data_IF_962449595615
#
_entry.id   IF_962449595615
#
_cell.length_a   1.000
_cell.length_b   1.000
_cell.length_c   1.000
_cell.angle_alpha   90.00
_cell.angle_beta   90.00
_cell.angle_gamma   90.00
#
_symmetry.space_group_name_H-M   'P 1'
#
loop_
_entity.id
_entity.type
_entity.pdbx_description
1 polymer ?
#
# COMPACT_ATOMS: atom_id res chain seq x y z
N UNK A 1 3.41 -14.71 6.62
CA UNK A 1 3.14 -14.34 8.09
C UNK A 1 2.45 -13.06 8.34
N UNK A 2 3.31 -11.75 8.51
CA UNK A 2 3.98 -10.94 8.60
C UNK A 2 2.29 -10.42 7.98
N UNK A 3 2.43 -10.16 6.80
CA UNK A 3 0.99 -9.92 6.23
C UNK A 3 0.10 -10.08 6.47
N UNK A 4 -0.31 -11.08 7.55
CA UNK A 4 -1.40 -12.09 7.58
C UNK A 4 -1.82 -11.08 9.03
N UNK A 5 -1.04 -10.77 9.66
CA UNK A 5 -1.07 -9.92 11.19
C UNK A 5 -1.50 -8.62 10.53
N UNK A 6 -1.44 -8.27 9.38
CA UNK A 6 -1.75 -7.12 8.93
C UNK A 6 -3.08 -6.61 8.63
N UNK A 7 -3.91 -7.71 8.33
CA UNK A 7 -5.20 -8.20 8.29
C UNK A 7 -6.04 -8.34 9.64
N UNK A 8 -5.16 -9.37 10.49
CA UNK A 8 -5.71 -9.10 11.29
C UNK A 8 -5.42 -8.10 12.66
N UNK A 9 -4.63 -7.61 12.80
CA UNK A 9 -4.91 -6.02 13.43
C UNK A 9 -5.65 -5.10 12.61
N UNK A 10 -5.65 -5.28 11.31
CA UNK A 10 -7.04 -4.30 10.71
C UNK A 10 -8.74 -4.62 11.40
N UNK A 11 -8.60 -6.11 11.22
CA UNK A 11 -9.76 -6.58 11.97
C UNK A 11 -10.64 -7.10 10.38
N UNK A 12 -10.03 -7.48 9.62
CA UNK A 12 -10.51 -7.76 8.35
C UNK A 12 -11.44 -9.75 8.92
N UNK A 13 -12.22 -9.99 8.66
CA UNK A 13 -12.82 -10.94 8.65
C UNK A 13 -12.14 -12.21 8.21
N UNK A 14 -11.81 -13.36 8.53
CA UNK A 14 -11.42 -14.11 7.78
C UNK A 14 -11.09 -14.74 6.70
N UNK A 15 -12.17 -14.97 6.07
CA UNK A 15 -12.39 -15.32 4.82
C UNK A 15 -11.58 -14.45 3.65
N UNK A 16 -12.18 -13.10 4.01
CA UNK A 16 -11.61 -12.21 3.09
C UNK A 16 -10.12 -12.09 3.12
N UNK A 17 -9.26 -12.63 4.30
CA UNK A 17 -7.63 -12.81 4.58
C UNK A 17 -7.76 -13.75 3.37
N UNK A 18 -8.28 -14.97 3.75
CA UNK A 18 -7.41 -16.17 3.32
C UNK A 18 -7.79 -15.77 1.63
N UNK A 19 -8.87 -15.28 1.07
CA UNK A 19 -8.88 -15.05 -0.13
C UNK A 19 -7.72 -13.79 -1.13
N UNK A 20 -7.64 -13.14 0.35
CA UNK A 20 -6.68 -12.06 -0.61
C UNK A 20 -5.55 -12.20 -0.65
N UNK A 21 -5.06 -13.67 0.21
CA UNK A 21 -3.77 -14.42 -0.08
C UNK A 21 -3.80 -15.80 -0.77
N UNK A 22 -4.59 -16.07 -1.79
CA UNK A 22 -5.01 -17.27 -2.80
C UNK A 22 -4.85 -18.68 -1.89
N UNK A 23 -5.10 -18.31 -0.40
CA UNK A 23 -5.14 -19.45 0.33
C UNK A 23 -5.91 -20.77 0.35
N UNK A 24 -5.52 -21.89 0.24
CA UNK A 24 -6.67 -23.16 0.71
C UNK A 24 -7.33 -22.67 2.25
N UNK A 25 -8.10 -23.85 2.12
CA UNK A 25 -8.85 -23.31 3.85
C UNK A 25 -7.40 -24.00 4.42
N UNK A 26 -6.95 -25.37 4.17
CA UNK A 26 -6.25 -25.84 5.10
C UNK A 26 -4.96 -25.03 5.56
N UNK A 27 -4.01 -24.60 4.21
CA UNK A 27 -3.15 -23.35 4.57
C UNK A 27 -3.69 -22.41 5.61
N UNK A 28 -4.23 -22.18 5.55
CA UNK A 28 -5.25 -20.43 5.85
C UNK A 28 -5.55 -21.11 7.58
N UNK A 29 -5.82 -22.13 8.03
CA UNK A 29 -6.38 -22.77 9.39
C UNK A 29 -4.95 -23.34 9.69
N UNK A 30 -3.80 -23.85 9.24
CA UNK A 30 -2.50 -24.21 10.12
C UNK A 30 -2.26 -23.00 9.68
N UNK A 31 -1.55 -21.81 9.20
CA UNK A 31 -1.33 -20.54 9.45
C UNK A 31 -1.78 -19.68 10.44
N UNK A 32 -3.19 -19.61 10.30
CA UNK A 32 -3.74 -19.41 11.80
C UNK A 32 -3.56 -19.55 13.56
N UNK A 33 -3.89 -21.23 13.34
CA UNK A 33 -2.87 -22.04 14.31
C UNK A 33 -2.08 -21.68 15.15
N UNK A 34 -0.65 -21.84 13.62
CA UNK A 34 0.62 -21.39 14.48
C UNK A 34 0.69 -20.00 15.15
N UNK A 35 -0.01 -18.83 14.80
CA UNK A 35 -0.01 -17.64 14.98
C UNK A 35 -0.80 -17.66 16.00
N UNK A 36 -1.95 -18.21 16.84
CA UNK A 36 -2.73 -18.42 18.00
C UNK A 36 -1.58 -18.90 18.80
N UNK A 37 -1.00 -20.07 18.53
CA UNK A 37 0.06 -21.11 19.81
C UNK A 37 1.11 -19.94 19.81
N UNK A 38 1.84 -19.12 18.85
CA UNK A 38 2.82 -18.74 19.02
C UNK A 38 3.08 -17.27 19.15
N UNK A 39 1.69 -16.81 19.19
CA UNK A 39 0.92 -15.16 19.25
C UNK A 39 2.25 -14.27 19.99
N UNK A 40 2.87 -14.04 20.92
CA UNK A 40 3.63 -13.22 21.40
C UNK A 40 5.10 -13.17 20.39
N UNK A 41 5.40 -14.43 20.09
CA UNK A 41 7.09 -14.83 19.55
C UNK A 41 6.40 -13.63 17.92
N UNK A 42 5.35 -14.05 17.38
CA UNK A 42 5.00 -13.77 15.65
C UNK A 42 4.99 -11.95 15.84
N UNK A 43 4.21 -11.50 17.46
CA UNK A 43 4.05 -10.54 17.56
C UNK A 43 4.97 -9.40 17.57
N UNK A 44 5.93 -10.19 18.42
CA UNK A 44 7.49 -9.19 18.66
C UNK A 44 8.23 -8.96 17.34
N UNK A 45 7.58 -10.56 16.76
CA UNK A 45 8.92 -9.97 15.02
C UNK A 45 8.04 -9.08 14.16
N UNK A 46 6.30 -9.22 14.02
CA UNK A 46 5.40 -8.02 13.30
C UNK A 46 5.49 -6.96 13.70
N UNK A 47 6.19 -6.25 14.77
CA UNK A 47 6.38 -5.38 15.11
C UNK A 47 7.50 -4.66 15.21
N UNK A 48 9.07 -5.55 14.79
CA UNK A 48 10.10 -5.49 14.10
C UNK A 48 10.17 -4.83 12.64
N UNK A 49 9.55 -5.59 12.17
CA UNK A 49 8.86 -5.35 10.98
C UNK A 49 8.14 -4.14 10.23
N UNK A 50 7.40 -4.00 11.47
CA UNK A 50 6.72 -2.70 11.11
C UNK A 50 7.05 -1.15 11.02
N UNK A 51 8.10 -1.59 12.16
CA UNK A 51 9.18 -0.54 12.65
C UNK A 51 10.58 0.18 11.52
N UNK A 52 10.44 -1.30 10.49
CA UNK A 52 11.79 -1.32 9.92
C UNK A 52 11.22 -1.06 8.85
N UNK A 53 10.05 -1.42 8.25
CA UNK A 53 9.17 -0.73 7.12
C UNK A 53 8.63 0.93 7.08
N UNK A 54 8.60 1.49 8.00
CA UNK A 54 8.43 3.16 8.28
C UNK A 54 9.92 3.45 8.15
N UNK A 55 10.86 3.10 9.41
CA UNK A 55 12.61 3.56 8.50
C UNK A 55 12.89 3.53 7.30
N UNK A 56 12.24 2.51 6.24
CA UNK A 56 12.59 2.85 4.95
C UNK A 56 11.77 3.45 4.53
N UNK A 57 11.07 3.36 4.87
CA UNK A 57 9.64 4.43 4.00
C UNK A 57 9.91 6.11 4.59
N UNK A 58 10.01 6.58 5.23
CA UNK A 58 10.46 7.97 5.63
C UNK A 58 11.88 8.54 5.32
N UNK A 59 13.09 7.29 5.22
CA UNK A 59 14.36 7.77 4.70
C UNK A 59 14.12 7.93 3.22
N UNK A 60 13.53 6.73 2.40
CA UNK A 60 13.23 7.44 0.74
C UNK A 60 11.82 8.53 0.53
N UNK A 61 10.86 8.78 1.37
CA UNK A 61 10.26 9.85 1.39
C UNK A 61 11.16 11.54 1.45
N UNK A 62 11.72 11.20 2.44
CA UNK A 62 12.70 12.66 2.54
C UNK A 62 13.28 12.83 1.02
N UNK A 63 14.12 11.65 0.57
CA UNK A 63 14.90 11.64 -0.58
C UNK A 63 14.32 12.03 -1.96
N UNK A 64 13.14 11.11 -2.00
CA UNK A 64 12.28 11.37 -3.21
C UNK A 64 11.24 12.83 -3.36
N UNK A 65 11.34 13.66 -2.17
CA UNK A 65 10.49 14.55 -2.21
C UNK A 65 10.92 15.63 -2.97
N UNK A 66 12.28 16.02 -3.07
CA UNK A 66 12.78 17.29 -4.05
C UNK A 66 12.91 16.58 -5.69
N UNK A 67 13.22 15.06 -5.51
CA UNK A 67 12.91 14.91 -6.89
C UNK A 67 11.78 14.72 -7.41
N UNK A 68 10.79 14.49 -6.63
CA UNK A 68 8.91 14.11 -7.10
C UNK A 68 8.82 15.77 -7.28
N UNK A 69 9.05 17.16 -6.92
CA UNK A 69 8.71 18.57 -6.61
C UNK A 69 9.37 18.95 -8.38
N UNK A 70 10.30 18.20 -8.73
CA UNK A 70 11.12 18.42 -9.88
C UNK A 70 10.83 17.79 -11.17
N UNK A 71 10.04 16.72 -11.24
CA UNK A 71 9.06 15.60 -12.03
C UNK A 71 8.06 16.51 -12.10
N UNK A 72 7.16 16.66 -11.04
CA UNK A 72 6.23 17.50 -11.05
C UNK A 72 6.36 18.29 -12.13
N UNK A 73 7.52 19.40 -11.77
CA UNK A 73 7.60 20.57 -13.17
C UNK A 73 7.71 20.24 -14.51
N UNK A 74 8.27 19.11 -14.85
CA UNK A 74 8.65 18.69 -16.40
C UNK A 74 7.59 19.11 -17.16
N UNK A 75 7.61 19.48 -18.24
CA UNK A 75 6.16 18.75 -19.18
C UNK A 75 5.87 17.66 -19.75
N UNK A 76 5.17 17.55 -20.18
CA UNK A 76 4.47 16.34 -20.37
C UNK A 76 5.72 15.91 -21.85
N UNK A 77 5.83 14.29 -22.04
CA UNK A 77 6.88 14.26 -23.46
C UNK A 77 6.57 14.41 -24.84
N UNK A 78 6.81 14.97 -25.53
CA UNK A 78 6.41 15.25 -26.86
C UNK A 78 5.14 14.21 -27.88
N UNK A 79 5.18 13.09 -26.91
CA UNK A 79 4.35 11.74 -27.57
C UNK A 79 3.53 11.73 -26.97
N UNK A 80 3.28 12.47 -25.55
CA UNK A 80 2.08 12.26 -24.81
C UNK A 80 1.14 13.98 -24.75
N UNK A 81 1.37 14.76 -25.40
CA UNK A 81 0.62 15.88 -25.65
C UNK A 81 -0.84 16.20 -25.90
N UNK A 82 -1.21 15.45 -26.86
CA UNK A 82 -2.86 15.05 -26.67
C UNK A 82 -3.35 14.66 -25.83
N UNK A 83 -3.01 13.49 -25.78
CA UNK A 83 -3.40 12.64 -24.09
C UNK A 83 -3.35 13.68 -22.89
N UNK A 84 -2.53 14.57 -22.68
CA UNK A 84 -2.17 15.62 -21.49
C UNK A 84 -3.11 16.90 -21.93
N UNK A 85 -3.61 17.01 -23.01
CA UNK A 85 -4.80 18.40 -22.80
C UNK A 85 -5.51 17.64 -22.76
N UNK A 86 -6.40 16.65 -23.58
CA UNK A 86 -7.58 16.30 -22.99
C UNK A 86 -7.71 16.17 -21.53
N UNK A 87 -6.59 15.75 -20.44
CA UNK A 87 -6.57 15.33 -19.68
C UNK A 87 -6.96 16.25 -18.71
N UNK A 88 -6.09 17.93 -19.16
CA UNK A 88 -6.47 19.35 -18.66
C UNK A 88 -7.63 19.70 -19.08
N UNK A 89 -8.01 19.55 -19.72
CA UNK A 89 -9.63 19.99 -20.04
C UNK A 89 -10.70 19.71 -19.28
N UNK A 90 -10.17 18.30 -18.92
CA UNK A 90 -11.04 16.98 -17.59
C UNK A 90 -10.97 17.85 -16.67
N UNK A 91 -10.02 18.36 -16.11
CA UNK A 91 -9.44 18.26 -14.77
C UNK A 91 -10.00 20.20 -14.71
N UNK A 92 -10.14 20.77 -15.76
CA UNK A 92 -10.62 22.12 -15.75
C UNK A 92 -12.50 21.78 -15.45
N UNK A 93 -13.13 21.06 -16.28
CA UNK A 93 -14.35 20.77 -16.10
C UNK A 93 -15.16 20.63 -14.99
N UNK A 94 -13.85 19.42 -14.58
CA UNK A 94 -14.66 18.74 -12.93
C UNK A 94 -14.42 19.78 -11.79
N UNK A 95 -13.29 20.60 -11.92
CA UNK A 95 -13.21 22.17 -11.05
C UNK A 95 -14.44 23.04 -11.03
N UNK A 96 -14.82 23.30 -12.48
CA UNK A 96 -15.60 24.17 -12.82
C UNK A 96 -17.10 23.64 -12.11
N UNK A 97 -17.67 22.35 -11.93
CA UNK A 97 -18.38 21.96 -11.18
C UNK A 97 -18.37 21.53 -10.28
N UNK A 98 -17.51 21.25 -9.69
CA UNK A 98 -17.52 21.51 -7.89
C UNK A 98 -17.44 22.59 -7.05
N UNK A 99 -17.48 24.11 -8.09
CA UNK A 99 -17.77 25.14 -7.31
C UNK A 99 -19.29 25.25 -7.75
#
# INVERSE_FOLDING_TARGET
>A
MYQIMDYIHANYPRHLIRHQFYLTDEQFDAAISYIDAHYKEVESEYQIVVRQAAEIRDYWNERNQERIANISKLPPKPEYTSAWQKLQARKAKRAAISQ
#
